data_IF_512842112906
#
_entry.id   IF_512842112906
#
_cell.length_a   1.000
_cell.length_b   1.000
_cell.length_c   1.000
_cell.angle_alpha   90.00
_cell.angle_beta   90.00
_cell.angle_gamma   90.00
#
_symmetry.space_group_name_H-M   'P 1'
#
loop_
_entity.id
_entity.type
_entity.pdbx_description
1 polymer ?
#
# COMPACT_ATOMS: atom_id res chain seq x y z
N UNK A 1 15.14 12.54 29.92
CA UNK A 1 14.43 11.09 29.08
C UNK A 1 13.49 11.63 28.00
N UNK A 2 13.16 11.61 26.80
CA UNK A 2 12.20 11.76 26.42
C UNK A 2 11.54 10.95 25.35
N UNK A 3 10.30 10.88 25.67
CA UNK A 3 9.72 9.83 24.64
C UNK A 3 9.38 10.33 23.15
N UNK A 4 9.74 9.18 22.12
CA UNK A 4 9.75 9.58 20.67
C UNK A 4 8.75 8.28 20.27
N UNK A 5 7.53 8.90 19.73
CA UNK A 5 6.37 7.84 19.25
C UNK A 5 6.58 8.45 17.76
N UNK A 6 6.46 7.44 17.09
CA UNK A 6 6.74 7.03 15.55
C UNK A 6 5.21 6.39 14.58
N UNK A 7 4.56 6.61 14.55
CA UNK A 7 3.13 6.62 13.83
C UNK A 7 3.70 5.96 12.26
N UNK A 8 3.21 5.24 11.80
CA UNK A 8 3.19 4.86 10.36
C UNK A 8 2.13 4.16 10.23
N UNK A 9 1.78 3.81 8.35
CA UNK A 9 0.44 3.30 8.17
C UNK A 9 0.99 2.08 7.29
N UNK A 10 0.84 0.68 7.28
CA UNK A 10 1.23 0.04 6.49
C UNK A 10 -0.12 -1.39 5.80
N UNK A 11 0.03 -1.32 4.51
CA UNK A 11 -0.45 -2.11 3.60
C UNK A 11 0.15 -3.29 3.15
N UNK A 12 -0.86 -4.18 3.45
CA UNK A 12 -0.01 -5.60 2.82
C UNK A 12 -1.46 -6.38 1.56
N UNK A 13 -0.73 -5.85 0.23
CA UNK A 13 -1.05 -6.74 -0.71
C UNK A 13 -0.85 -7.96 -1.40
N UNK A 14 -2.20 -8.77 -1.33
CA UNK A 14 -1.15 -10.54 -1.69
C UNK A 14 -2.21 -10.18 -3.40
N UNK A 15 -1.41 -10.73 -4.27
CA UNK A 15 -2.01 -10.65 -5.37
C UNK A 15 -2.08 -12.15 -6.02
N UNK A 16 -3.62 -12.70 -5.76
CA UNK A 16 -3.98 -14.07 -6.26
C UNK A 16 -4.49 -14.12 -7.04
N UNK A 17 -4.72 -15.60 -8.08
CA UNK A 17 -5.35 -15.62 -9.01
C UNK A 17 -5.48 -17.37 -8.84
N UNK A 18 -6.82 -17.95 -9.40
CA UNK A 18 -7.39 -19.16 -9.43
C UNK A 18 -6.90 -20.22 -10.24
N UNK A 19 -5.98 -21.20 -10.41
CA UNK A 19 -5.76 -21.95 -10.93
C UNK A 19 -6.37 -23.36 -10.97
N UNK A 20 -7.06 -24.03 -11.56
CA UNK A 20 -7.76 -25.50 -11.42
C UNK A 20 -8.09 -25.47 -10.01
N UNK A 21 -8.99 -24.54 -9.43
CA UNK A 21 -9.11 -24.72 -8.38
C UNK A 21 -8.47 -23.91 -6.93
N UNK A 22 -7.43 -24.27 -7.10
CA UNK A 22 -5.83 -23.69 -6.47
C UNK A 22 -5.80 -22.40 -6.59
N UNK A 23 -6.35 -21.41 -5.01
CA UNK A 23 -5.83 -20.37 -5.43
C UNK A 23 -4.15 -19.78 -5.24
N UNK A 24 -3.66 -19.57 -6.06
CA UNK A 24 -1.67 -19.04 -6.05
C UNK A 24 -1.38 -17.86 -5.84
N UNK A 25 -0.72 -17.61 -5.34
CA UNK A 25 -0.03 -15.99 -4.52
C UNK A 25 0.92 -16.03 -5.82
N UNK A 26 0.55 -14.86 -6.31
CA UNK A 26 1.17 -14.83 -7.53
C UNK A 26 2.21 -12.91 -7.33
N UNK A 27 1.84 -12.22 -6.30
CA UNK A 27 2.68 -10.96 -6.52
C UNK A 27 2.67 -10.52 -4.77
N UNK A 28 3.19 -10.05 -4.11
CA UNK A 28 2.87 -9.05 -3.24
C UNK A 28 3.60 -8.03 -2.83
N UNK A 29 2.90 -7.21 -2.06
CA UNK A 29 3.19 -5.65 -2.42
C UNK A 29 3.18 -5.22 -0.69
N UNK A 30 4.47 -4.91 -0.05
CA UNK A 30 4.26 -4.14 1.29
C UNK A 30 4.40 -2.66 1.21
N UNK A 31 3.59 -1.96 1.73
CA UNK A 31 3.30 -0.44 1.60
C UNK A 31 3.44 -0.05 3.16
N UNK A 32 4.48 0.63 3.59
CA UNK A 32 4.58 1.75 4.92
C UNK A 32 4.36 2.95 4.97
N UNK A 33 3.80 4.07 5.00
CA UNK A 33 3.41 4.82 4.66
C UNK A 33 4.04 5.91 6.10
N UNK A 34 4.62 6.94 6.54
CA UNK A 34 5.32 7.30 7.14
C UNK A 34 4.50 8.72 7.75
N UNK A 35 4.64 9.19 8.69
CA UNK A 35 3.42 10.70 9.43
C UNK A 35 3.97 11.75 8.06
N UNK A 36 4.66 11.58 7.72
CA UNK A 36 5.07 13.23 6.38
C UNK A 36 4.24 12.36 4.85
N UNK A 37 3.50 11.44 5.04
CA UNK A 37 2.43 10.64 4.01
C UNK A 37 4.13 9.97 3.35
N UNK A 38 4.91 10.18 3.30
CA UNK A 38 5.86 9.10 2.28
C UNK A 38 6.03 7.49 2.60
N UNK A 39 5.46 7.19 1.08
CA UNK A 39 5.56 5.82 1.07
C UNK A 39 6.75 5.26 0.64
N UNK A 40 6.97 4.13 1.51
CA UNK A 40 8.08 3.14 1.27
C UNK A 40 7.14 1.94 0.00
N UNK A 41 7.55 0.98 -0.67
CA UNK A 41 7.27 0.03 -1.60
C UNK A 41 7.88 -1.03 -1.49
N UNK A 42 7.48 -2.40 -1.32
CA UNK A 42 8.74 -3.53 -1.74
C UNK A 42 7.81 -4.54 -2.44
N UNK A 43 7.94 -4.71 -3.50
CA UNK A 43 7.64 -5.55 -3.78
C UNK A 43 8.23 -7.18 -4.49
N UNK A 44 7.46 -8.14 -4.37
CA UNK A 44 8.03 -9.02 -4.38
C UNK A 44 6.83 -9.98 -5.40
N UNK A 45 7.50 -10.66 -7.07
CA UNK A 45 6.97 -10.80 -7.42
C UNK A 45 7.13 -12.33 -7.57
N UNK A 46 6.34 -13.03 -7.00
CA UNK A 46 6.74 -15.03 -6.81
C UNK A 46 6.63 -15.94 -7.94
N UNK A 47 5.68 -15.63 -9.12
CA UNK A 47 4.99 -15.95 -10.01
C UNK A 47 4.96 -15.55 -11.16
N UNK A 48 5.97 -15.15 -12.25
CA UNK A 48 5.93 -14.07 -13.07
C UNK A 48 5.53 -14.95 -14.13
N UNK A 49 5.34 -16.39 -14.34
CA UNK A 49 4.30 -16.65 -15.69
C UNK A 49 3.07 -16.31 -15.46
N UNK A 50 2.39 -16.62 -14.29
CA UNK A 50 0.97 -16.13 -13.80
C UNK A 50 0.86 -14.51 -14.05
N UNK A 51 1.52 -14.38 -13.55
CA UNK A 51 1.26 -12.83 -13.66
C UNK A 51 1.37 -12.26 -15.15
N UNK A 52 1.92 -12.51 -16.05
CA UNK A 52 2.05 -12.54 -17.56
C UNK A 52 0.74 -12.81 -17.75
N UNK A 53 0.31 -14.17 -17.60
CA UNK A 53 -0.81 -14.67 -18.20
C UNK A 53 -1.94 -14.00 -17.55
N UNK A 54 -2.00 -13.41 -16.34
CA UNK A 54 -3.56 -12.32 -15.73
C UNK A 54 -2.99 -11.06 -15.71
N UNK A 55 -2.11 -10.65 -16.87
CA UNK A 55 -1.31 -9.31 -17.15
C UNK A 55 -2.64 -7.99 -16.91
N UNK A 56 -3.77 -8.11 -18.07
CA UNK A 56 -4.57 -7.38 -17.42
C UNK A 56 -5.18 -7.30 -16.18
N UNK A 57 -5.61 -7.95 -15.12
CA UNK A 57 -6.05 -8.16 -14.10
C UNK A 57 -4.94 -8.10 -12.96
N UNK A 58 -3.66 -8.39 -13.41
CA UNK A 58 -2.73 -7.64 -12.68
C UNK A 58 -2.67 -6.25 -11.98
N UNK A 59 -2.70 -5.81 -13.19
CA UNK A 59 -2.79 -4.15 -13.55
C UNK A 59 -3.59 -3.36 -13.03
N UNK A 60 -4.76 -3.68 -13.19
CA UNK A 60 -6.00 -3.49 -12.46
C UNK A 60 -5.83 -3.36 -11.13
N UNK A 61 -5.65 -4.47 -10.38
CA UNK A 61 -5.26 -4.51 -9.18
C UNK A 61 -4.35 -3.78 -9.08
N UNK A 62 -3.06 -3.17 -9.53
CA UNK A 62 -2.35 -2.66 -8.77
C UNK A 62 -2.72 -1.06 -8.93
N UNK A 63 -3.45 -0.78 -10.18
CA UNK A 63 -3.87 0.69 -10.07
C UNK A 63 -5.19 0.89 -8.94
N UNK A 64 -5.59 -0.34 -8.37
CA UNK A 64 -6.44 0.04 -7.85
C UNK A 64 -5.67 0.45 -6.15
N UNK A 65 -4.73 -1.12 -6.03
CA UNK A 65 -3.74 -0.36 -4.78
C UNK A 65 -3.33 0.66 -4.76
N UNK A 66 -2.59 1.37 -5.81
CA UNK A 66 -2.53 2.72 -6.26
C UNK A 66 -3.07 3.69 -5.55
N UNK A 67 -4.18 4.00 -6.14
CA UNK A 67 -5.55 3.95 -5.60
C UNK A 67 -5.58 4.51 -3.71
N UNK A 68 -5.51 3.82 -3.56
CA UNK A 68 -5.62 3.29 -1.76
C UNK A 68 -4.51 4.07 -0.99
N UNK A 69 -3.52 3.59 -1.71
CA UNK A 69 -2.72 4.36 -1.27
C UNK A 69 -2.37 5.54 -1.00
N UNK A 70 -3.10 6.15 -2.01
CA UNK A 70 -3.04 7.39 -2.59
C UNK A 70 -4.13 8.30 -1.60
N UNK A 71 -4.77 7.40 -1.47
CA UNK A 71 -5.63 8.01 -0.32
C UNK A 71 -5.65 8.02 1.23
N UNK A 72 -4.47 7.06 1.66
CA UNK A 72 -4.35 6.94 2.34
C UNK A 72 -2.85 7.69 2.77
N UNK A 73 -2.00 8.13 2.13
CA UNK A 73 -1.04 9.41 1.99
C UNK A 73 -2.02 10.87 2.35
N UNK A 74 -3.11 11.05 1.37
CA UNK A 74 -3.91 12.09 1.36
C UNK A 74 -4.18 12.05 2.94
N UNK A 75 -5.04 11.36 3.98
CA UNK A 75 -5.52 10.87 4.88
C UNK A 75 -4.56 10.92 5.90
N UNK A 76 -3.19 10.99 5.84
CA UNK A 76 -2.23 11.10 6.74
C UNK A 76 -1.83 12.41 6.69
N UNK A 77 -1.73 12.96 5.38
CA UNK A 77 -0.98 14.63 5.25
C UNK A 77 -2.17 15.62 5.94
N UNK A 78 -3.27 15.00 5.91
CA UNK A 78 -4.41 15.98 6.20
C UNK A 78 -4.50 15.95 7.49
N UNK A 79 -4.25 14.68 8.67
CA UNK A 79 -4.41 14.65 9.76
C UNK A 79 -2.99 15.32 10.31
N UNK A 80 -2.23 15.69 9.83
CA UNK A 80 -0.88 16.28 9.90
C UNK A 80 -1.13 17.61 9.87
N UNK A 81 -1.62 18.26 8.81
CA UNK A 81 -2.02 19.17 8.65
C UNK A 81 -3.24 19.90 9.17
N UNK A 82 -4.00 18.88 9.53
CA UNK A 82 -5.46 19.60 10.01
C UNK A 82 -4.95 19.43 11.40
N UNK A 83 -3.79 18.51 12.01
CA UNK A 83 -3.47 18.95 13.77
C UNK A 83 -2.73 20.36 13.90
N UNK A 84 -1.91 20.55 12.75
CA UNK A 84 -1.03 22.11 12.71
C UNK A 84 -2.48 23.47 12.75
N UNK A 85 -3.29 22.93 11.98
CA UNK A 85 -3.61 23.86 11.75
C UNK A 85 -5.37 24.21 12.65
N UNK A 86 -5.78 23.22 13.29
CA UNK A 86 -6.72 23.03 14.71
C UNK A 86 -5.93 23.87 15.85
N UNK A 87 -4.72 23.62 15.88
CA UNK A 87 -3.21 24.08 16.75
C UNK A 87 -3.52 25.31 16.53
N UNK A 88 -3.25 26.02 15.35
CA UNK A 88 -3.57 27.81 15.27
C UNK A 88 -4.02 28.49 15.82
N UNK A 89 -3.74 29.24 16.40
CA UNK A 89 -4.81 30.30 17.16
C UNK A 89 -5.97 31.16 15.73
#
# INVERSE_FOLDING_TARGET
MSLKITKQRTINAEFNVEEEGTTVLVKQTYISIDENAVSSVQENLLNAELYAKYRKQMRKDEQELRTLRYKIEDVTLAESTGTEASNAP
#
